data_IF_752208739567
#
_entry.id   IF_752208739567
#
_cell.length_a   1.000
_cell.length_b   1.000
_cell.length_c   1.000
_cell.angle_alpha   90.00
_cell.angle_beta   90.00
_cell.angle_gamma   90.00
#
_symmetry.space_group_name_H-M   'P 1'
#
loop_
_entity.id
_entity.type
_entity.pdbx_description
1 polymer ?
#
# COMPACT_ATOMS: atom_id res chain seq x y z
N UNK A 1 26.81 -30.65 -58.74
CA UNK A 1 27.14 -29.61 -57.75
C UNK A 1 26.06 -30.04 -56.97
N UNK A 2 26.51 -30.63 -55.48
CA UNK A 2 25.18 -31.34 -54.78
C UNK A 2 24.73 -30.25 -53.58
N UNK A 3 23.74 -29.90 -53.14
CA UNK A 3 22.96 -28.43 -52.42
C UNK A 3 23.55 -29.52 -50.87
N UNK A 4 24.43 -28.15 -50.27
CA UNK A 4 24.62 -28.86 -48.57
C UNK A 4 23.35 -28.62 -48.14
N UNK A 5 22.86 -29.67 -47.27
CA UNK A 5 21.15 -29.48 -46.25
C UNK A 5 21.86 -28.78 -44.91
N UNK A 6 21.50 -27.68 -44.93
CA UNK A 6 22.01 -26.80 -43.41
C UNK A 6 20.90 -27.34 -42.24
N UNK A 7 21.66 -28.09 -41.27
CA UNK A 7 21.40 -28.92 -40.47
C UNK A 7 21.36 -27.91 -39.47
N UNK A 8 19.77 -27.53 -38.60
CA UNK A 8 19.21 -26.25 -37.76
C UNK A 8 19.51 -27.60 -36.49
N UNK A 9 20.06 -26.55 -35.67
CA UNK A 9 20.63 -26.75 -34.35
C UNK A 9 20.01 -26.62 -33.77
N UNK A 10 19.15 -27.96 -32.94
CA UNK A 10 17.93 -27.24 -31.78
C UNK A 10 18.08 -26.75 -30.53
N UNK A 11 18.63 -25.69 -30.61
CA UNK A 11 18.73 -25.22 -29.38
C UNK A 11 17.36 -24.65 -28.54
N UNK A 12 17.57 -25.99 -27.55
CA UNK A 12 16.55 -26.23 -26.44
C UNK A 12 16.56 -25.33 -25.07
N UNK A 13 17.94 -24.39 -24.99
CA UNK A 13 17.96 -23.34 -23.59
C UNK A 13 16.40 -22.37 -23.90
N UNK A 14 15.54 -22.53 -23.13
CA UNK A 14 14.77 -21.55 -22.70
C UNK A 14 14.92 -20.83 -21.80
N UNK A 15 15.02 -19.79 -22.86
CA UNK A 15 15.66 -17.93 -21.87
C UNK A 15 14.67 -17.78 -20.83
N UNK A 16 15.36 -18.32 -19.68
CA UNK A 16 14.86 -17.79 -18.78
C UNK A 16 14.36 -16.30 -18.53
N UNK A 17 13.30 -15.91 -18.29
CA UNK A 17 12.96 -14.71 -18.20
C UNK A 17 13.57 -13.62 -17.13
N UNK A 18 14.43 -12.85 -17.04
CA UNK A 18 14.88 -12.06 -16.19
C UNK A 18 14.52 -11.87 -15.08
N UNK A 19 13.09 -11.71 -15.33
CA UNK A 19 12.11 -11.21 -14.21
C UNK A 19 11.40 -12.82 -13.30
N UNK A 20 12.16 -13.86 -13.47
CA UNK A 20 11.66 -15.05 -12.91
C UNK A 20 12.56 -15.27 -11.27
N UNK A 21 13.13 -14.85 -11.12
CA UNK A 21 13.94 -14.43 -9.62
C UNK A 21 12.99 -13.89 -8.63
N UNK A 22 12.55 -12.34 -8.72
CA UNK A 22 11.68 -12.22 -7.95
C UNK A 22 10.52 -12.27 -7.70
N UNK A 23 9.71 -13.54 -7.35
CA UNK A 23 8.49 -14.24 -6.89
C UNK A 23 7.83 -13.80 -5.46
N UNK A 24 6.91 -12.23 -5.52
CA UNK A 24 6.48 -12.25 -4.25
C UNK A 24 5.78 -12.60 -3.70
N UNK A 25 4.87 -13.41 -4.55
CA UNK A 25 3.90 -14.85 -4.10
C UNK A 25 4.70 -15.32 -3.12
N UNK A 26 5.77 -15.75 -3.39
CA UNK A 26 6.31 -17.03 -2.97
C UNK A 26 7.04 -16.72 -1.74
N UNK A 27 7.56 -15.33 -1.32
CA UNK A 27 8.13 -14.51 -0.61
C UNK A 27 7.21 -13.54 -0.09
N UNK A 28 6.39 -13.87 0.79
CA UNK A 28 5.36 -12.91 1.57
C UNK A 28 6.18 -12.29 2.92
N UNK A 29 6.88 -12.19 2.91
CA UNK A 29 8.16 -11.97 4.47
C UNK A 29 8.81 -10.72 3.39
N UNK A 30 8.77 -10.50 2.38
CA UNK A 30 9.69 -9.46 1.67
C UNK A 30 8.57 -8.16 1.74
N UNK A 31 7.58 -8.44 1.72
CA UNK A 31 6.66 -6.95 2.11
C UNK A 31 6.50 -7.08 3.20
N UNK A 32 6.74 -8.06 4.25
CA UNK A 32 6.22 -7.17 5.63
C UNK A 32 7.92 -6.53 6.11
N UNK A 33 8.90 -6.98 5.20
CA UNK A 33 9.95 -6.00 5.35
C UNK A 33 9.68 -4.82 4.65
N UNK A 34 9.07 -4.53 3.74
CA UNK A 34 8.48 -3.27 3.03
C UNK A 34 8.17 -2.40 3.84
N UNK A 35 6.94 -3.44 4.82
CA UNK A 35 5.99 -2.76 5.70
C UNK A 35 6.75 -2.31 7.28
N UNK A 36 7.73 -2.76 7.77
CA UNK A 36 8.50 -2.46 8.46
C UNK A 36 9.12 -1.61 8.22
N UNK A 37 9.95 -1.02 7.34
CA UNK A 37 10.77 -0.36 6.77
C UNK A 37 9.51 1.18 6.62
N UNK A 38 8.43 0.85 6.00
CA UNK A 38 7.52 2.12 6.17
C UNK A 38 7.00 2.43 7.66
N UNK A 39 6.56 1.56 8.37
CA UNK A 39 6.90 1.85 9.94
C UNK A 39 7.35 2.52 10.75
N UNK A 40 9.07 2.55 10.37
CA UNK A 40 10.08 3.13 11.06
C UNK A 40 9.80 4.41 10.75
N UNK A 41 10.06 5.46 9.55
CA UNK A 41 10.12 6.33 8.47
C UNK A 41 9.14 6.81 8.14
N UNK A 42 8.47 7.54 9.07
CA UNK A 42 7.48 8.77 8.49
C UNK A 42 7.22 9.28 7.38
N UNK A 43 8.81 10.06 7.36
CA UNK A 43 8.84 10.69 6.46
C UNK A 43 9.29 10.21 4.87
N UNK A 44 9.78 8.89 4.75
CA UNK A 44 10.06 7.84 3.78
C UNK A 44 8.70 7.35 3.13
N UNK A 45 7.49 7.31 4.28
CA UNK A 45 6.49 6.57 3.85
C UNK A 45 5.58 8.00 2.79
N UNK A 46 5.87 8.68 3.86
CA UNK A 46 5.01 10.25 3.56
C UNK A 46 5.18 10.41 1.70
N UNK A 47 6.51 10.28 1.48
CA UNK A 47 7.87 10.75 0.44
C UNK A 47 6.93 9.60 -0.78
N UNK A 48 7.25 8.35 -0.38
CA UNK A 48 6.57 6.97 -1.34
C UNK A 48 5.15 7.18 -1.96
N UNK A 49 4.31 7.44 -0.79
CA UNK A 49 2.96 8.48 -0.87
C UNK A 49 2.05 9.35 -1.53
N UNK A 50 3.05 9.92 -1.40
CA UNK A 50 2.53 11.43 -1.73
C UNK A 50 2.17 11.55 -3.12
N UNK A 51 1.20 12.58 -3.35
CA UNK A 51 -0.41 12.71 -4.43
C UNK A 51 0.80 12.57 -5.89
N UNK A 52 0.43 11.84 -6.82
CA UNK A 52 0.71 11.99 -8.11
C UNK A 52 0.91 13.75 -8.90
N UNK A 53 1.76 14.40 -8.93
CA UNK A 53 1.94 15.83 -9.70
C UNK A 53 0.56 16.00 -10.54
N UNK A 54 -0.11 14.92 -10.92
CA UNK A 54 -1.12 14.72 -11.84
C UNK A 54 -1.97 15.32 -11.70
N UNK A 55 -2.17 14.11 -10.02
CA UNK A 55 -3.58 14.56 -9.79
C UNK A 55 -3.73 15.75 -8.55
N UNK A 56 -2.82 15.94 -8.26
CA UNK A 56 -2.32 17.58 -7.24
C UNK A 56 -2.92 18.74 -8.30
N UNK A 57 -2.57 18.53 -9.67
CA UNK A 57 -2.42 19.48 -10.46
C UNK A 57 -4.35 19.80 -11.09
N UNK A 58 -5.16 18.58 -11.10
CA UNK A 58 -6.40 18.05 -11.66
C UNK A 58 -7.08 18.28 -10.50
N UNK A 59 -6.55 18.46 -8.85
CA UNK A 59 -7.40 19.10 -7.77
C UNK A 59 -7.00 20.55 -7.44
N UNK A 60 -6.02 21.42 -8.10
CA UNK A 60 -5.22 22.92 -7.98
C UNK A 60 -5.06 22.97 -6.57
N UNK A 61 -4.18 21.97 -6.01
CA UNK A 61 -3.97 21.33 -4.75
C UNK A 61 -2.14 22.07 -4.78
N UNK A 62 -0.95 22.95 -4.05
CA UNK A 62 0.08 22.95 -4.30
C UNK A 62 1.08 21.46 -4.30
N UNK A 63 1.55 21.25 -5.15
CA UNK A 63 2.39 20.36 -5.51
C UNK A 63 3.72 20.40 -4.48
N UNK A 64 3.89 19.37 -3.75
CA UNK A 64 4.91 19.34 -2.84
C UNK A 64 5.81 18.46 -3.61
N UNK A 65 6.57 19.51 -3.92
CA UNK A 65 7.88 18.79 -5.07
C UNK A 65 8.96 18.24 -4.30
N UNK A 66 8.86 16.79 -3.70
CA UNK A 66 9.64 15.86 -3.28
C UNK A 66 10.83 15.85 -4.41
N UNK A 67 11.93 16.48 -3.45
CA UNK A 67 13.45 16.39 -4.39
C UNK A 67 13.83 15.01 -4.57
N UNK A 68 13.47 14.06 -3.83
CA UNK A 68 13.96 13.00 -3.80
C UNK A 68 12.98 11.82 -4.82
N UNK A 69 13.91 11.54 -6.26
CA UNK A 69 13.19 10.32 -7.55
C UNK A 69 12.58 9.66 -6.53
N UNK A 70 11.52 9.59 -7.20
CA UNK A 70 10.29 7.63 -6.68
C UNK A 70 11.43 6.73 -7.07
N UNK A 71 12.14 7.04 -7.87
CA UNK A 71 12.90 5.78 -8.46
C UNK A 71 13.95 5.50 -7.16
N UNK A 72 14.78 5.88 -6.63
CA UNK A 72 15.81 6.22 -4.64
C UNK A 72 15.22 5.79 -4.12
N UNK A 73 13.72 5.75 -4.06
CA UNK A 73 12.74 5.33 -2.64
C UNK A 73 12.63 4.01 -3.01
N UNK A 74 12.29 3.68 -4.12
CA UNK A 74 12.53 2.28 -4.64
C UNK A 74 13.30 1.81 -4.68
N UNK A 75 14.69 1.90 -5.23
CA UNK A 75 16.10 1.30 -4.20
C UNK A 75 16.67 1.21 -3.01
N UNK A 76 16.13 2.21 -2.60
CA UNK A 76 16.31 2.13 -0.58
C UNK A 76 15.77 0.80 -0.54
N UNK A 77 14.54 1.28 -0.90
CA UNK A 77 13.40 -0.22 -0.08
C UNK A 77 13.77 -1.57 -0.76
N UNK A 78 14.34 -1.54 -2.14
CA UNK A 78 15.14 -3.02 -2.24
C UNK A 78 16.34 -3.72 -1.75
N UNK A 79 16.83 -2.67 -1.37
CA UNK A 79 18.13 -2.70 -0.95
C UNK A 79 17.54 -2.90 1.15
N UNK A 80 16.49 -2.50 1.40
CA UNK A 80 16.19 -3.19 2.70
C UNK A 80 16.20 -3.92 2.50
N UNK A 81 14.70 -4.49 1.49
CA UNK A 81 13.97 -5.79 1.66
C UNK A 81 15.14 -7.22 1.07
N UNK A 82 16.19 -7.01 0.40
CA UNK A 82 16.81 -7.89 -0.06
C UNK A 82 18.26 -8.20 0.02
N UNK A 83 18.74 -7.26 0.94
CA UNK A 83 20.27 -7.45 2.00
C UNK A 83 20.24 -8.50 3.06
N UNK A 84 18.89 -9.06 3.29
CA UNK A 84 18.79 -9.98 4.71
C UNK A 84 19.07 -11.26 3.95
N UNK A 85 18.59 -12.00 2.83
CA UNK A 85 18.91 -12.79 2.41
C UNK A 85 19.89 -12.81 1.67
N UNK A 86 21.20 -13.79 1.61
CA UNK A 86 22.83 -13.89 1.09
C UNK A 86 22.39 -14.34 -0.26
N UNK A 87 21.67 -14.84 -0.47
CA UNK A 87 21.46 -15.42 -2.09
C UNK A 87 20.73 -13.84 -2.76
N UNK A 88 20.03 -13.46 -2.52
CA UNK A 88 19.52 -12.36 -3.30
C UNK A 88 19.97 -11.39 -3.40
N UNK A 89 20.84 -10.64 -2.00
CA UNK A 89 22.04 -10.09 -2.07
C UNK A 89 22.73 -9.99 -2.77
N UNK A 90 23.82 -10.93 -3.04
CA UNK A 90 24.23 -11.38 -4.44
C UNK A 90 23.99 -10.53 -6.02
N UNK A 91 22.46 -10.95 -5.95
CA UNK A 91 21.65 -10.79 -7.29
C UNK A 91 21.61 -9.35 -7.63
N UNK A 92 20.84 -8.94 -6.10
CA UNK A 92 20.60 -7.45 -6.01
C UNK A 92 21.85 -6.19 -6.30
N UNK A 93 23.11 -6.79 -6.18
CA UNK A 93 24.24 -6.08 -6.51
C UNK A 93 24.32 -6.40 -7.79
N UNK A 94 24.27 -7.16 -8.51
CA UNK A 94 24.72 -7.28 -9.53
C UNK A 94 23.62 -6.72 -10.46
N UNK A 95 22.17 -6.36 -10.08
CA UNK A 95 20.83 -5.45 -11.18
C UNK A 95 20.43 -4.56 -10.20
N UNK A 96 21.10 -3.84 -9.42
CA UNK A 96 19.87 -3.02 -8.12
C UNK A 96 18.46 -2.00 -8.95
N UNK A 97 18.91 -1.69 -10.36
CA UNK A 97 17.72 -0.98 -11.19
C UNK A 97 16.76 -2.08 -11.38
N UNK A 98 16.94 -3.39 -11.38
CA UNK A 98 16.05 -4.66 -11.93
C UNK A 98 14.96 -4.80 -10.31
N UNK A 99 15.15 -5.15 -9.38
CA UNK A 99 15.04 -5.01 -8.14
C UNK A 99 14.00 -4.24 -7.61
N UNK A 100 14.52 -1.98 -8.13
CA UNK A 100 13.83 -1.45 -7.75
C UNK A 100 12.80 -1.12 -8.53
N UNK A 101 12.92 -1.35 -9.80
CA UNK A 101 11.80 -1.62 -10.72
C UNK A 101 10.77 -2.66 -10.68
N UNK A 102 11.42 -3.97 -9.59
CA UNK A 102 10.26 -4.77 -9.35
C UNK A 102 9.38 -4.71 -8.01
N UNK A 103 9.96 -4.47 -7.13
CA UNK A 103 9.89 -3.23 -6.38
C UNK A 103 8.56 -2.70 -6.29
N UNK A 104 8.77 -1.04 -7.07
CA UNK A 104 7.47 -0.60 -7.65
C UNK A 104 6.66 -0.83 -8.63
N UNK A 105 6.78 -1.67 -9.37
CA UNK A 105 5.82 -2.57 -9.96
C UNK A 105 4.82 -3.14 -9.01
N UNK A 106 5.57 -4.05 -7.90
CA UNK A 106 5.07 -4.72 -6.71
C UNK A 106 3.94 -3.60 -5.84
N UNK A 107 4.48 -2.32 -5.76
CA UNK A 107 3.55 -1.33 -4.75
C UNK A 107 2.70 -1.05 -5.28
N UNK A 108 2.56 -1.20 -7.02
CA UNK A 108 1.86 -0.32 -7.74
C UNK A 108 0.32 -1.80 -7.91
N UNK A 109 0.95 -2.64 -7.88
CA UNK A 109 0.07 -4.36 -7.92
C UNK A 109 -0.49 -3.78 -6.26
N UNK A 110 0.10 -3.96 -5.16
CA UNK A 110 -0.72 -4.03 -4.07
C UNK A 110 -1.80 -2.57 -3.89
N UNK A 111 -1.58 -1.50 -4.44
CA UNK A 111 -2.22 -0.26 -4.37
C UNK A 111 -3.69 -0.78 -5.34
N UNK A 112 -3.38 -1.42 -6.21
CA UNK A 112 -4.48 -1.93 -7.81
C UNK A 112 -5.82 -2.62 -6.55
N UNK A 113 -4.64 -3.61 -6.35
CA UNK A 113 -5.46 -4.73 -5.45
C UNK A 113 -6.54 -4.34 -4.16
N UNK A 114 -5.90 -3.30 -3.69
CA UNK A 114 -6.91 -2.68 -2.32
C UNK A 114 -7.71 -1.56 -3.19
N UNK A 115 -7.20 -0.85 -4.43
CA UNK A 115 -8.64 -0.11 -4.79
C UNK A 115 -9.42 -0.79 -5.21
N UNK A 116 -9.15 -1.93 -5.72
CA UNK A 116 -10.15 -3.08 -6.79
C UNK A 116 -11.42 -3.29 -5.30
N UNK A 117 -10.66 -3.85 -4.01
CA UNK A 117 -11.26 -4.37 -2.94
C UNK A 117 -12.09 -3.17 -2.39
N UNK A 118 -11.19 -1.79 -2.41
CA UNK A 118 -12.29 -0.45 -1.88
C UNK A 118 -13.61 -0.53 -2.96
N UNK A 119 -13.48 -0.53 -4.13
CA UNK A 119 -14.42 -0.19 -4.80
C UNK A 119 -15.57 -1.41 -5.03
N UNK A 120 -14.81 -2.61 -4.19
CA UNK A 120 -16.28 -3.90 -3.83
C UNK A 120 -17.05 -3.31 -2.83
N UNK A 121 -16.38 -3.15 -1.82
CA UNK A 121 -17.08 -2.64 -0.55
C UNK A 121 -17.86 -1.51 -0.96
N UNK A 122 -17.06 -0.15 -1.74
CA UNK A 122 -18.08 0.59 -1.82
C UNK A 122 -19.83 0.16 -3.01
N UNK A 123 -19.27 -0.57 -3.22
CA UNK A 123 -20.79 -1.02 -4.23
C UNK A 123 -21.32 -1.62 -3.37
N UNK A 124 -21.55 -2.23 -2.07
CA UNK A 124 -21.67 -2.04 -1.07
C UNK A 124 -23.71 -1.37 -1.14
N UNK A 125 -23.26 -0.03 -1.01
CA UNK A 125 -23.42 0.49 -0.75
C UNK A 125 -23.50 1.15 1.06
N UNK A 126 -22.60 0.37 1.96
CA UNK A 126 -22.67 0.31 3.09
C UNK A 126 -22.17 1.68 3.97
N UNK A 127 -21.22 2.39 2.65
CA UNK A 127 -20.84 3.56 3.57
C UNK A 127 -20.34 3.66 4.81
N UNK A 128 -20.29 2.35 5.32
CA UNK A 128 -19.43 2.26 6.58
C UNK A 128 -17.90 2.30 6.87
N UNK A 129 -17.55 3.26 7.83
CA UNK A 129 -15.89 2.92 8.11
C UNK A 129 -15.61 1.70 8.13
N UNK A 130 -14.71 1.02 8.06
CA UNK A 130 -13.80 -0.43 8.12
C UNK A 130 -14.05 -0.55 9.99
N UNK A 131 -13.61 0.80 10.57
CA UNK A 131 -13.90 0.79 11.72
C UNK A 131 -15.36 0.83 12.45
N UNK A 132 -16.47 0.92 11.84
CA UNK A 132 -17.69 0.90 12.23
C UNK A 132 -18.05 -0.38 12.35
N UNK A 133 -17.59 -1.10 11.26
CA UNK A 133 -17.81 -2.39 11.24
C UNK A 133 -17.80 -3.87 12.28
N UNK A 134 -19.25 -3.72 12.62
CA UNK A 134 -19.53 -4.57 13.75
C UNK A 134 -19.24 -6.08 13.50
N UNK A 135 -18.67 -6.64 13.82
CA UNK A 135 -17.95 -8.35 14.38
C UNK A 135 -19.26 -9.11 13.96
N UNK A 136 -19.21 -10.24 12.42
CA UNK A 136 -20.36 -10.65 12.14
C UNK A 136 -21.41 -10.27 11.21
N UNK A 137 -20.54 -8.56 11.02
CA UNK A 137 -21.40 -8.11 9.43
C UNK A 137 -20.89 -8.67 8.40
N UNK A 138 -21.76 -8.20 7.13
CA UNK A 138 -21.39 -8.79 6.23
C UNK A 138 -19.71 -7.89 5.96
N UNK A 139 -19.97 -6.87 5.90
CA UNK A 139 -18.73 -5.99 5.75
C UNK A 139 -17.73 -6.53 6.05
N UNK A 140 -17.52 -6.94 7.45
CA UNK A 140 -16.66 -7.34 8.80
C UNK A 140 -15.91 -8.81 7.80
N UNK A 141 -16.99 -9.93 7.38
CA UNK A 141 -16.68 -11.02 6.91
C UNK A 141 -15.52 -10.80 5.68
N UNK A 142 -16.30 -9.57 4.66
CA UNK A 142 -15.63 -9.75 3.47
C UNK A 142 -14.54 -9.32 3.81
N UNK A 143 -13.91 -7.92 4.69
CA UNK A 143 -12.56 -7.60 4.84
C UNK A 143 -11.63 -9.22 5.61
N UNK A 144 -12.44 -9.15 6.35
CA UNK A 144 -11.60 -10.71 6.84
C UNK A 144 -11.27 -12.04 5.61
N UNK A 145 -12.20 -11.79 5.18
CA UNK A 145 -12.34 -13.16 4.16
C UNK A 145 -10.82 -12.58 3.35
N UNK A 146 -10.90 -10.89 2.72
CA UNK A 146 -10.11 -10.83 2.01
C UNK A 146 -8.67 -10.32 2.37
N UNK A 147 -8.28 -9.95 3.81
CA UNK A 147 -7.18 -10.08 4.75
C UNK A 147 -6.49 -11.42 4.59
N UNK A 148 -7.37 -12.56 4.62
CA UNK A 148 -6.55 -14.26 5.16
C UNK A 148 -6.81 -14.45 3.88
N UNK A 149 -7.23 -14.32 2.51
CA UNK A 149 -6.64 -14.91 1.59
C UNK A 149 -6.00 -13.99 0.26
N UNK A 150 -6.57 -12.78 0.17
CA UNK A 150 -5.21 -11.81 -0.59
C UNK A 150 -4.37 -11.09 -0.40
N UNK A 151 -4.58 -10.31 0.88
CA UNK A 151 -4.06 -9.43 1.58
C UNK A 151 -3.83 -9.62 2.73
N UNK A 152 -2.73 -10.28 3.23
CA UNK A 152 -2.55 -10.05 4.60
C UNK A 152 -2.48 -8.69 5.47
N UNK A 153 -1.69 -7.73 4.72
CA UNK A 153 -1.24 -6.89 5.03
C UNK A 153 -2.14 -5.48 5.08
N UNK A 154 -3.23 -5.49 4.94
CA UNK A 154 -4.35 -5.28 4.99
C UNK A 154 -4.19 -3.74 5.76
N UNK A 155 -4.18 -4.30 7.01
CA UNK A 155 -3.85 -3.68 8.07
C UNK A 155 -3.66 -2.42 8.37
N UNK A 156 -2.12 -2.52 7.43
CA UNK A 156 -1.00 -1.63 8.18
C UNK A 156 -1.19 -0.84 6.53
N UNK A 157 -1.11 -1.27 5.33
CA UNK A 157 -1.64 -0.47 4.46
C UNK A 157 -2.69 0.49 4.38
N UNK A 158 -4.16 0.33 4.61
CA UNK A 158 -5.14 0.57 4.98
C UNK A 158 -5.45 2.11 5.84
N UNK A 159 -4.66 2.11 6.79
CA UNK A 159 -4.27 3.07 7.90
C UNK A 159 -3.60 4.33 7.16
N UNK A 160 -2.37 3.67 6.03
CA UNK A 160 -1.87 4.70 5.09
C UNK A 160 -2.51 5.31 3.91
N UNK A 161 -3.03 4.65 3.24
CA UNK A 161 -3.85 4.81 1.68
C UNK A 161 -5.55 5.08 2.14
N UNK A 162 -6.11 4.47 3.96
CA UNK A 162 -7.07 5.45 3.82
C UNK A 162 -7.74 7.03 3.82
N UNK A 163 -6.11 7.72 4.25
CA UNK A 163 -6.21 8.76 4.47
C UNK A 163 -5.98 9.66 2.86
N UNK A 164 -5.52 8.97 1.64
CA UNK A 164 -5.36 9.53 0.90
C UNK A 164 -7.08 9.67 -0.06
N UNK A 165 -6.97 10.89 -0.59
CA UNK A 165 -8.26 11.15 -1.54
C UNK A 165 -8.39 10.13 -2.70
N UNK A 166 -7.34 9.80 -3.36
CA UNK A 166 -7.56 9.58 -4.83
C UNK A 166 -7.58 7.79 -4.88
N UNK A 167 -7.42 6.95 -3.64
CA UNK A 167 -7.43 5.90 -3.78
C UNK A 167 -8.87 5.19 -2.78
N UNK A 168 -9.73 6.60 -1.91
CA UNK A 168 -10.71 5.82 -1.41
C UNK A 168 -11.65 6.98 -1.77
N UNK A 169 -12.24 6.87 -2.89
CA UNK A 169 -13.31 7.63 -3.63
C UNK A 169 -14.79 7.71 -2.80
N UNK A 170 -14.55 7.43 -1.64
CA UNK A 170 -16.04 7.29 -0.59
C UNK A 170 -15.95 8.22 0.33
N UNK A 171 -15.64 9.58 0.27
CA UNK A 171 -15.74 10.50 1.35
C UNK A 171 -15.59 11.64 1.47
N UNK A 172 -16.34 11.83 -0.26
CA UNK A 172 -16.84 13.73 -0.36
C UNK A 172 -18.15 13.54 -0.35
N UNK A 173 -18.97 12.85 -0.53
CA UNK A 173 -20.20 12.91 -0.91
C UNK A 173 -21.72 12.86 0.07
N UNK A 174 -20.81 12.63 1.40
CA UNK A 174 -21.35 11.99 2.62
C UNK A 174 -21.43 12.96 4.20
N UNK A 175 -20.14 13.21 4.13
CA UNK A 175 -19.78 14.99 5.00
C UNK A 175 -20.86 15.82 4.80
N UNK A 176 -21.75 15.74 5.01
CA UNK A 176 -23.22 17.09 5.39
C UNK A 176 -21.75 18.25 5.54
N UNK A 177 -21.93 19.28 4.95
CA UNK A 177 -21.04 20.19 4.47
C UNK A 177 -21.59 20.99 5.42
N UNK A 178 -20.73 20.42 6.79
CA UNK A 178 -20.43 21.65 7.81
C UNK A 178 -19.45 22.44 6.92
N UNK A 179 -19.91 23.42 6.39
CA UNK A 179 -19.14 25.18 6.10
C UNK A 179 -18.75 25.25 7.48
N UNK A 180 -17.70 24.62 8.02
CA UNK A 180 -17.12 25.51 9.21
C UNK A 180 -15.86 26.01 8.18
N UNK A 181 -15.89 27.39 8.03
CA UNK A 181 -14.33 27.72 7.48
C UNK A 181 -13.06 27.92 8.67
N UNK A 182 -13.18 27.29 9.73
CA UNK A 182 -12.50 27.08 10.65
C UNK A 182 -11.93 26.26 10.39
N UNK A 183 -12.64 24.89 9.95
CA UNK A 183 -11.47 23.39 9.39
C UNK A 183 -10.19 23.59 8.71
N UNK A 184 -11.14 24.70 7.74
CA UNK A 184 -9.88 24.46 6.23
C UNK A 184 -8.90 25.75 7.13
N UNK A 185 -8.87 26.66 8.05
CA UNK A 185 -8.21 27.51 8.24
C UNK A 185 -6.85 26.87 9.70
N UNK A 186 -7.72 25.74 10.21
CA UNK A 186 -6.86 25.04 11.24
C UNK A 186 -6.02 23.69 9.82
N UNK A 187 -6.37 23.39 9.20
CA UNK A 187 -5.26 22.98 7.46
C UNK A 187 -4.29 23.70 7.55
N UNK A 188 -5.07 25.01 7.15
CA UNK A 188 -3.69 25.91 6.52
C UNK A 188 -2.89 26.65 7.21
N UNK A 189 -3.04 27.26 8.93
CA UNK A 189 -2.33 27.24 10.13
C UNK A 189 -1.44 25.73 9.79
N UNK A 190 -1.58 24.75 9.76
CA UNK A 190 -0.68 23.49 9.79
C UNK A 190 0.09 23.40 8.64
N UNK A 191 -0.27 24.09 7.54
CA UNK A 191 0.23 24.02 6.47
C UNK A 191 1.96 25.14 6.73
N UNK A 192 0.81 26.57 6.84
CA UNK A 192 1.74 27.35 7.22
C UNK A 192 2.66 27.38 8.33
N UNK A 193 2.98 26.48 9.24
CA UNK A 193 3.55 26.23 10.11
C UNK A 193 4.57 25.40 9.71
N UNK A 194 4.48 24.79 8.77
CA UNK A 194 5.67 23.79 8.44
C UNK A 194 6.79 24.81 7.40
N UNK A 195 5.89 25.82 6.61
CA UNK A 195 6.80 26.37 5.62
C UNK A 195 7.36 27.83 6.50
N UNK A 196 7.50 28.16 7.79
CA UNK A 196 7.61 28.82 8.46
C UNK A 196 9.19 28.44 9.27
N UNK A 197 9.78 27.29 8.88
CA UNK A 197 10.95 27.45 9.00
C UNK A 197 12.43 27.85 8.39
N UNK A 198 12.17 29.28 7.83
CA UNK A 198 13.23 30.13 7.62
C UNK A 198 13.78 30.38 8.08
N UNK A 199 15.23 29.97 8.67
CA UNK A 199 16.06 31.05 9.52
C UNK A 199 16.07 32.99 9.09
N UNK A 200 16.22 33.24 9.92
CA UNK A 200 17.29 34.37 9.89
C UNK A 200 18.68 34.05 9.03
N UNK A 201 18.43 34.70 7.65
CA UNK A 201 19.26 34.46 6.73
C UNK A 201 19.98 36.14 7.02
N UNK A 202 20.27 36.70 8.28
CA UNK A 202 21.35 37.86 8.43
C UNK A 202 22.74 37.29 8.95
N UNK A 203 23.70 37.54 7.43
CA UNK A 203 25.00 37.42 7.54
C UNK A 203 25.36 36.70 5.62
N UNK A 204 25.09 37.68 4.89
CA UNK A 204 25.83 36.73 3.73
C UNK A 204 25.86 38.28 3.12
N UNK A 205 26.58 39.28 3.41
CA UNK A 205 27.26 40.09 2.56
C UNK A 205 28.47 39.67 2.03
N UNK A 206 28.95 40.05 0.63
CA UNK A 206 30.28 39.68 -0.06
C UNK A 206 30.75 38.98 -0.35
N UNK A 207 30.21 37.45 -1.89
CA UNK A 207 31.33 37.62 -2.91
C UNK A 207 30.57 37.69 -3.66
N UNK A 208 30.72 38.49 -4.68
CA UNK A 208 30.08 39.01 -5.67
C UNK A 208 31.11 37.85 -7.06
N UNK A 209 30.26 37.19 -7.81
CA UNK A 209 31.06 35.78 -8.74
C UNK A 209 29.76 36.22 -9.25
N UNK A 210 29.85 36.71 -10.48
CA UNK A 210 29.19 37.35 -12.04
C UNK A 210 29.44 35.67 -12.47
N UNK A 211 28.55 35.23 -12.99
CA UNK A 211 28.39 34.28 -14.34
C UNK A 211 26.99 34.47 -14.54
N UNK A 212 27.83 34.56 -16.02
CA UNK A 212 26.51 34.97 -17.02
C UNK A 212 25.53 34.06 -17.44
N UNK A 213 24.31 34.40 -18.16
CA UNK A 213 22.94 33.91 -18.93
C UNK A 213 23.53 32.52 -19.50
N UNK A 214 22.88 31.53 -18.71
CA UNK A 214 22.71 30.24 -19.63
C UNK A 214 21.00 29.88 -19.71
N UNK A 215 19.93 30.68 -20.53
CA UNK A 215 19.04 30.17 -21.08
C UNK A 215 19.09 29.02 -21.03
N UNK A 216 18.72 27.76 -20.56
CA UNK A 216 17.68 26.54 -20.62
C UNK A 216 16.35 26.11 -20.82
N UNK A 217 15.31 26.18 -22.46
CA UNK A 217 14.46 25.50 -21.72
C UNK A 217 14.72 23.96 -21.24
N UNK A 218 13.98 23.72 -20.07
CA UNK A 218 13.79 22.73 -19.49
C UNK A 218 12.16 21.63 -20.43
N UNK A 219 12.81 21.23 -21.38
CA UNK A 219 11.71 20.20 -22.08
C UNK A 219 10.89 19.05 -20.91
N UNK A 220 9.64 19.62 -21.16
CA UNK A 220 9.00 18.11 -20.57
C UNK A 220 9.35 17.15 -20.65
N UNK A 221 9.96 16.21 -19.97
CA UNK A 221 9.81 14.71 -20.98
C UNK A 221 8.54 13.70 -21.25
N UNK A 222 7.98 13.78 -22.56
CA UNK A 222 7.23 13.00 -22.77
C UNK A 222 7.34 11.32 -22.24
N UNK A 223 6.96 10.53 -21.23
CA UNK A 223 7.55 8.73 -21.00
C UNK A 223 6.38 8.11 -21.60
N UNK A 224 6.33 8.75 -23.26
CA UNK A 224 6.22 7.52 -24.15
C UNK A 224 7.17 6.60 -24.51
N UNK A 225 7.34 5.66 -23.81
CA UNK A 225 7.99 4.54 -24.19
C UNK A 225 7.67 3.74 -24.99
N UNK A 226 7.73 4.32 -26.70
CA UNK A 226 7.84 3.34 -27.73
C UNK A 226 8.90 2.22 -27.75
N UNK A 227 8.90 1.22 -27.58
CA UNK A 227 9.94 0.96 -27.75
C UNK A 227 10.24 0.62 -29.47
N UNK A 228 11.15 1.11 -30.17
CA UNK A 228 11.97 1.13 -31.66
C UNK A 228 12.91 0.10 -31.39
N UNK A 229 13.01 -0.75 -32.59
CA UNK A 229 13.45 -2.03 -33.01
C UNK A 229 15.21 -1.26 -33.50
N UNK A 230 16.25 -1.87 -32.23
CA UNK A 230 17.68 -1.83 -32.18
C UNK A 230 18.23 -2.76 -32.93
N UNK A 231 18.31 -2.83 -34.12
CA UNK A 231 18.90 -3.48 -34.92
C UNK A 231 20.41 -2.54 -35.05
N UNK A 232 21.47 -3.61 -35.21
CA UNK A 232 23.00 -3.33 -35.50
C UNK A 232 24.02 -2.95 -34.56
N UNK A 233 24.38 -3.85 -33.87
CA UNK A 233 25.55 -3.75 -33.23
C UNK A 233 26.46 -5.19 -33.58
N UNK A 234 26.49 -5.19 -35.19
CA UNK A 234 27.88 -6.00 -35.28
C UNK A 234 29.09 -6.22 -34.50
N UNK A 235 30.33 -7.23 -34.46
CA UNK A 235 31.00 -7.15 -34.11
C UNK A 235 32.42 -6.88 -32.79
N UNK A 236 32.40 -8.54 -32.48
CA UNK A 236 33.61 -8.79 -31.52
C UNK A 236 33.44 -10.25 -31.22
N UNK A 237 34.40 -10.76 -32.57
CA UNK A 237 35.05 -12.02 -32.57
C UNK A 237 36.04 -12.03 -31.35
N UNK A 238 35.71 -12.58 -30.21
CA UNK A 238 36.35 -14.08 -29.91
C UNK A 238 38.05 -14.34 -29.97
N UNK A 239 38.51 -14.77 -28.52
CA UNK A 239 39.53 -15.96 -28.40
C UNK A 239 39.32 -16.40 -27.11
N UNK A 240 38.65 -17.49 -26.92
CA UNK A 240 39.08 -18.92 -26.77
C UNK A 240 40.23 -18.89 -26.01
N UNK A 241 39.96 -19.17 -24.69
CA UNK A 241 40.74 -20.57 -24.03
C UNK A 241 40.30 -21.68 -23.19
N UNK A 242 40.24 -22.92 -23.40
CA UNK A 242 39.76 -23.94 -22.89
C UNK A 242 40.60 -23.81 -21.47
N UNK A 243 39.84 -24.89 -20.43
CA UNK A 243 40.10 -26.00 -20.15
C UNK A 243 39.27 -26.42 -19.05
N UNK A 244 38.86 -27.52 -19.37
CA UNK A 244 37.96 -29.04 -18.70
C UNK A 244 38.51 -29.42 -17.53
N UNK A 245 38.34 -29.74 -16.14
CA UNK A 245 38.88 -31.00 -15.53
C UNK A 245 37.55 -31.59 -15.03
N UNK A 246 37.33 -32.62 -15.13
CA UNK A 246 36.22 -33.22 -13.63
C UNK A 246 37.00 -34.11 -13.20
N UNK A 247 36.27 -33.88 -12.11
CA UNK A 247 36.71 -35.12 -10.99
C UNK A 247 34.89 -35.85 -10.28
N UNK A 248 35.03 -36.86 -10.98
CA UNK A 248 33.64 -37.64 -10.05
C UNK A 248 34.17 -38.04 -8.29
N UNK A 249 33.41 -37.75 -7.98
CA UNK A 249 33.61 -38.69 -6.21
C UNK A 249 32.06 -38.52 -5.77
N UNK A 250 31.42 -40.39 -6.30
CA UNK A 250 30.68 -41.25 -5.51
C UNK A 250 29.99 -40.86 -4.22
N UNK A 251 29.01 -41.59 -4.61
CA UNK A 251 27.79 -41.70 -3.47
C UNK A 251 28.81 -42.84 -2.58
N UNK A 252 28.37 -43.07 -1.23
CA UNK A 252 27.34 -44.25 -0.78
C UNK A 252 26.55 -43.90 0.28
N UNK A 253 25.53 -44.58 0.58
CA UNK A 253 24.85 -45.80 0.69
C UNK A 253 23.50 -45.61 1.33
N UNK A 254 22.46 -46.31 0.71
CA UNK A 254 21.55 -46.92 1.58
C UNK A 254 21.19 -47.11 3.40
N UNK A 255 20.34 -46.40 3.83
CA UNK A 255 19.50 -47.58 4.93
C UNK A 255 18.53 -47.10 5.33
N UNK A 256 17.61 -48.34 5.09
CA UNK A 256 15.94 -48.72 5.23
C UNK A 256 15.04 -47.95 6.31
N UNK A 257 14.04 -48.02 6.15
CA UNK A 257 12.54 -47.42 6.85
C UNK A 257 12.73 -48.62 8.19
N UNK A 258 11.97 -48.04 8.85
CA UNK A 258 10.35 -48.79 9.34
C UNK A 258 9.43 -47.69 9.03
N UNK A 259 8.14 -48.68 8.94
CA UNK A 259 6.81 -48.29 8.79
C UNK A 259 6.33 -48.67 10.55
N UNK A 260 5.76 -47.48 11.19
CA UNK A 260 5.26 -47.86 12.36
C UNK A 260 3.27 -47.85 12.21
N UNK A 261 2.88 -48.74 12.43
CA UNK A 261 1.75 -49.14 12.14
C UNK A 261 1.01 -49.29 13.35
N UNK A 262 0.19 -48.29 13.92
CA UNK A 262 -0.60 -49.00 15.14
C UNK A 262 -1.84 -48.12 14.77
N UNK A 263 -2.77 -49.02 14.87
CA UNK A 263 -4.35 -48.77 15.02
C UNK A 263 -4.72 -48.67 15.86
N UNK A 264 -5.91 -48.21 16.26
CA UNK A 264 -6.35 -47.86 17.77
C UNK A 264 -7.74 -47.39 16.98
N UNK A 265 -8.71 -48.39 17.09
CA UNK A 265 -10.14 -47.79 16.53
C UNK A 265 -10.73 -47.09 17.65
N UNK A 266 -11.72 -46.19 17.37
CA UNK A 266 -12.69 -46.09 18.73
C UNK A 266 -13.92 -45.81 17.94
N UNK A 267 -14.93 -46.26 17.47
CA UNK A 267 -15.91 -46.27 17.15
C UNK A 267 -17.11 -45.48 17.98
N UNK A 268 -17.85 -44.21 17.34
CA UNK A 268 -18.92 -43.79 17.69
C UNK A 268 -19.85 -43.32 17.15
N UNK A 269 -21.10 -43.89 17.45
CA UNK A 269 -22.56 -43.78 16.54
C UNK A 269 -23.31 -42.63 16.15
N UNK A 270 -24.51 -42.46 15.47
CA UNK A 270 -25.63 -41.65 15.45
C UNK A 270 -25.01 -40.71 14.93
N UNK A 271 -26.39 -40.04 13.93
CA UNK A 271 -27.22 -40.04 12.96
C UNK A 271 -27.33 -39.96 11.84
N UNK A 272 -27.67 -40.52 10.38
CA UNK A 272 -28.21 -40.04 9.69
C UNK A 272 -29.40 -39.04 9.52
N UNK A 273 -29.03 -37.76 9.16
CA UNK A 273 -30.13 -36.71 8.26
C UNK A 273 -30.08 -36.45 6.90
N UNK A 274 -30.95 -36.58 6.10
CA UNK A 274 -30.95 -36.58 4.69
C UNK A 274 -31.13 -34.87 4.24
N UNK A 275 -30.32 -34.72 3.20
CA UNK A 275 -29.75 -33.74 2.55
C UNK A 275 -30.95 -33.81 1.55
N UNK A 276 -31.85 -32.86 1.44
CA UNK A 276 -32.85 -32.45 0.17
C UNK A 276 -31.74 -31.68 -1.26
N UNK A 277 -32.12 -32.86 -1.73
CA UNK A 277 -31.49 -32.20 -3.14
C UNK A 277 -32.49 -31.87 -4.16
N UNK A 278 -32.51 -30.83 -4.08
CA UNK A 278 -33.23 -30.06 -5.54
C UNK A 278 -33.12 -28.37 -5.56
N UNK A 279 -32.33 -28.06 -6.27
CA UNK A 279 -32.34 -26.37 -6.77
C UNK A 279 -32.27 -26.50 -8.30
N UNK A 280 -33.56 -25.83 -8.34
CA UNK A 280 -33.89 -25.67 -10.17
C UNK A 280 -32.57 -24.77 -10.86
N UNK A 281 -32.20 -25.52 -11.95
CA UNK A 281 -30.92 -24.71 -13.00
C UNK A 281 -31.79 -23.47 -13.66
N UNK A 282 -31.35 -22.31 -13.56
CA UNK A 282 -31.97 -21.24 -13.93
C UNK A 282 -31.15 -21.06 -15.81
N UNK A 283 -31.37 -21.53 -16.43
CA UNK A 283 -30.31 -21.33 -18.19
C UNK A 283 -30.73 -19.61 -17.87
N UNK A 284 -29.41 -19.02 -18.13
CA UNK A 284 -29.67 -17.99 -18.64
C UNK A 284 -28.86 -17.58 -20.37
N UNK A 285 -29.80 -17.08 -21.21
CA UNK A 285 -29.83 -17.51 -22.76
C UNK A 285 -29.00 -15.93 -22.96
N UNK A 286 -27.81 -17.11 -23.92
CA UNK A 286 -26.82 -16.06 -25.06
C UNK A 286 -27.77 -14.77 -25.60
N UNK A 287 -27.64 -13.80 -25.84
CA UNK A 287 -27.90 -12.78 -26.82
C UNK A 287 -26.66 -12.00 -27.62
N UNK A 288 -25.97 -12.41 -28.35
CA UNK A 288 -25.71 -11.41 -29.48
C UNK A 288 -26.32 -10.58 -30.34
N UNK A 289 -26.12 -9.42 -29.98
CA UNK A 289 -26.34 -8.01 -30.79
C UNK A 289 -25.00 -7.45 -31.59
N UNK A 290 -25.15 -7.74 -32.92
CA UNK A 290 -24.44 -7.16 -33.82
C UNK A 290 -25.26 -5.95 -34.13
N UNK A 291 -24.21 -4.70 -34.22
CA UNK A 291 -24.62 -3.53 -34.94
C UNK A 291 -22.90 -3.03 -35.60
N UNK A 292 -23.04 -2.66 -36.72
CA UNK A 292 -23.26 -2.15 -37.76
C UNK A 292 -23.30 -0.86 -37.95
N UNK A 293 -21.84 -0.26 -38.74
CA UNK A 293 -21.54 1.02 -38.85
C UNK A 293 -22.80 1.13 -40.41
N UNK A 294 -23.22 2.60 -40.90
CA UNK A 294 -21.81 3.50 -41.66
C UNK A 294 -21.70 4.75 -41.30
N UNK A 295 -20.67 5.34 -41.76
CA UNK A 295 -20.49 6.67 -41.89
C UNK A 295 -20.92 7.75 -43.03
N UNK A 296 -21.13 9.03 -43.41
CA UNK A 296 -19.87 9.59 -43.37
C UNK A 296 -19.86 11.20 -42.74
N UNK A 297 -18.62 11.98 -43.16
CA UNK A 297 -18.48 13.37 -43.40
C UNK A 297 -19.22 14.85 -43.23
N UNK A 298 -18.37 15.45 -42.87
CA UNK A 298 -17.74 17.02 -43.13
C UNK A 298 -19.12 17.98 -43.09
N UNK A 299 -18.34 19.32 -43.36
CA UNK A 299 -17.71 19.82 -42.11
C UNK A 299 -19.16 21.72 -41.68
N UNK A 300 -18.62 22.28 -41.29
CA UNK A 300 -18.87 23.88 -41.12
C UNK A 300 -19.17 24.73 -40.49
N UNK A 301 -18.35 26.14 -40.28
CA UNK A 301 -18.15 26.91 -39.57
C UNK A 301 -19.12 27.65 -38.27
N UNK A 302 -18.29 28.29 -37.96
CA UNK A 302 -18.72 29.58 -37.19
C UNK A 302 -19.88 30.53 -37.29
N UNK A 303 -20.08 31.75 -36.59
CA UNK A 303 -19.59 32.42 -35.03
C UNK A 303 -21.57 32.64 -34.57
N UNK A 304 -21.20 32.92 -32.97
CA UNK A 304 -22.17 34.07 -32.40
C UNK A 304 -22.88 34.55 -32.06
N UNK A 305 -23.34 34.49 -31.25
CA UNK A 305 -24.71 35.74 -30.82
C UNK A 305 -24.82 35.73 -29.46
N UNK A 306 -24.72 37.40 -28.82
CA UNK A 306 -25.29 37.80 -27.83
C UNK A 306 -26.42 37.77 -27.78
N UNK A 307 -27.24 37.62 -26.22
CA UNK A 307 -28.99 37.71 -25.74
C UNK A 307 -28.77 37.79 -24.37
N UNK A 308 -29.08 39.26 -23.96
CA UNK A 308 -29.81 39.65 -22.74
C UNK A 308 -31.08 39.56 -22.68
N UNK A 309 -32.35 38.89 -21.74
CA UNK A 309 -33.32 39.14 -21.64
C UNK A 309 -33.75 39.01 -20.03
N UNK A 310 -33.60 40.04 -18.91
CA UNK A 310 -34.88 40.73 -18.77
C UNK A 310 -35.36 40.32 -17.84
N UNK A 311 -35.90 40.47 -16.70
CA UNK A 311 -36.66 40.06 -15.44
C UNK A 311 -38.07 39.78 -15.64
N UNK A 312 -38.53 39.12 -14.80
CA UNK A 312 -40.16 39.05 -14.48
C UNK A 312 -40.24 39.08 -12.26
N UNK A 313 -40.30 39.98 -11.78
CA UNK A 313 -40.51 39.89 -10.71
C UNK A 313 -42.17 39.31 -10.10
N UNK A 314 -42.66 38.69 -10.13
CA UNK A 314 -43.73 38.51 -9.58
C UNK A 314 -44.26 38.76 -7.90
N UNK A 315 -44.40 39.86 -7.39
CA UNK A 315 -44.95 39.86 -6.23
C UNK A 315 -46.36 39.34 -6.11
N UNK A 316 -46.37 38.59 -5.19
CA UNK A 316 -47.76 38.43 -4.46
C UNK A 316 -47.45 38.01 -3.36
N UNK A 317 -48.57 39.19 -2.82
CA UNK A 317 -48.92 39.54 -0.76
C UNK A 317 -49.19 38.04 -0.16
N UNK A 318 -48.17 37.10 0.45
CA UNK A 318 -48.69 36.24 1.46
C UNK A 318 -48.48 37.16 2.93
N UNK A 319 -49.64 37.91 2.80
CA UNK A 319 -49.83 38.65 4.76
C UNK A 319 -50.51 37.43 4.93
N UNK A 320 -50.58 36.84 6.59
CA UNK A 320 -50.84 35.97 7.65
C UNK A 320 -49.82 34.76 7.94
N UNK A 321 -49.39 34.38 8.66
CA UNK A 321 -49.37 33.36 9.76
C UNK A 321 -47.37 33.66 10.05
N UNK A 322 -47.38 34.70 10.93
CA UNK A 322 -45.92 34.50 11.98
C UNK A 322 -45.95 34.20 13.31
N UNK A 323 -46.91 33.45 13.97
CA UNK A 323 -46.90 32.89 14.83
C UNK A 323 -46.28 31.36 15.40
N UNK A 324 -45.43 30.44 14.93
CA UNK A 324 -45.47 29.68 15.63
C UNK A 324 -43.72 28.87 15.41
N UNK A 325 -43.38 29.74 14.74
CA UNK A 325 -41.67 29.20 14.33
C UNK A 325 -41.13 29.48 15.27
N UNK A 326 -41.36 30.43 16.23
CA UNK A 326 -40.28 30.73 17.60
C UNK A 326 -39.50 29.49 18.38
N UNK A 327 -40.58 28.65 18.60
CA UNK A 327 -40.55 27.48 19.76
C UNK A 327 -39.57 26.49 19.24
N UNK A 328 -39.62 26.07 17.81
CA UNK A 328 -39.08 25.09 16.78
C UNK A 328 -38.02 25.46 17.12
N UNK A 329 -37.01 26.80 17.16
CA UNK A 329 -35.96 26.84 17.01
C UNK A 329 -34.94 26.63 18.14
N UNK A 330 -35.86 27.30 19.66
CA UNK A 330 -35.15 26.71 20.71
C UNK A 330 -34.76 25.02 20.86
N UNK A 331 -35.88 23.81 20.51
CA UNK A 331 -35.55 22.70 20.59
C UNK A 331 -34.27 22.23 19.71
N UNK A 332 -34.53 22.72 18.31
CA UNK A 332 -32.85 21.97 17.36
C UNK A 332 -31.54 22.39 18.32
N UNK A 333 -32.07 23.46 18.81
CA UNK A 333 -30.31 24.74 19.22
C UNK A 333 -29.91 23.50 20.61
N UNK A 334 -31.01 22.71 21.12
CA UNK A 334 -30.62 22.27 22.80
C UNK A 334 -30.53 20.97 21.95
N UNK A 335 -31.08 20.54 21.09
CA UNK A 335 -30.52 18.98 20.84
C UNK A 335 -28.99 19.22 20.10
N UNK A 336 -28.54 19.82 19.47
CA UNK A 336 -27.40 19.98 19.05
C UNK A 336 -26.50 20.12 20.16
N UNK A 337 -26.36 20.83 21.17
CA UNK A 337 -25.87 21.03 22.59
C UNK A 337 -25.56 19.49 23.15
N UNK A 338 -26.55 18.56 23.37
CA UNK A 338 -26.52 17.56 23.70
C UNK A 338 -25.78 16.39 23.15
N UNK A 339 -25.57 16.76 21.40
CA UNK A 339 -24.81 15.83 20.78
C UNK A 339 -23.50 16.05 20.86
N UNK A 340 -23.24 17.37 21.06
CA UNK A 340 -21.80 17.87 21.20
C UNK A 340 -21.51 17.70 22.53
N UNK A 341 -22.24 16.98 23.55
CA UNK A 341 -21.81 17.02 24.77
C UNK A 341 -21.20 15.52 24.45
N UNK A 342 -22.09 14.87 24.06
CA UNK A 342 -22.19 13.39 24.17
C UNK A 342 -20.82 12.76 23.14
N UNK A 343 -20.30 13.63 21.93
CA UNK A 343 -18.96 13.49 21.69
C UNK A 343 -17.50 13.59 21.88
N UNK A 344 -17.80 14.88 22.90
CA UNK A 344 -16.92 15.04 23.82
C UNK A 344 -16.58 14.27 24.98
N UNK A 345 -17.64 13.18 25.82
CA UNK A 345 -17.89 12.77 26.79
C UNK A 345 -16.96 11.00 26.21
N UNK A 346 -17.20 11.25 24.95
CA UNK A 346 -16.73 9.83 23.88
C UNK A 346 -15.22 9.82 23.78
N UNK A 347 -14.86 11.35 23.50
CA UNK A 347 -13.37 11.44 22.81
C UNK A 347 -12.67 11.36 24.60
N UNK A 348 -13.37 11.75 25.79
CA UNK A 348 -13.03 11.85 26.47
C UNK A 348 -12.28 10.24 27.13
N UNK A 349 -13.17 9.29 27.26
CA UNK A 349 -13.51 8.00 27.26
C UNK A 349 -12.54 7.27 26.53
N UNK A 350 -12.33 7.88 25.41
CA UNK A 350 -11.01 7.07 24.29
C UNK A 350 -9.94 7.11 24.94
N UNK A 351 -9.42 9.05 25.46
CA UNK A 351 -8.25 8.57 25.63
C UNK A 351 -7.70 8.00 27.15
N UNK A 352 -9.05 8.40 27.93
CA UNK A 352 -8.54 7.18 28.85
C UNK A 352 -8.67 6.03 29.23
N UNK A 353 -8.97 5.46 27.68
CA UNK A 353 -8.63 3.79 27.75
C UNK A 353 -7.08 3.39 27.40
N UNK A 354 -6.58 4.84 25.99
CA UNK A 354 -5.17 4.98 25.73
C UNK A 354 -4.20 4.87 26.77
N UNK A 355 -4.76 5.73 27.69
CA UNK A 355 -4.03 5.99 28.45
C UNK A 355 -3.73 4.94 29.51
N UNK A 356 -4.42 3.97 29.87
CA UNK A 356 -4.85 2.93 30.77
C UNK A 356 -4.35 1.58 29.82
N UNK A 357 -4.18 1.66 28.46
CA UNK A 357 -3.43 0.30 27.59
C UNK A 357 -1.53 0.96 28.03
N UNK A 358 -1.41 2.18 27.94
CA UNK A 358 0.42 2.45 27.51
C UNK A 358 0.61 2.22 29.44
N UNK A 359 0.20 2.82 30.36
CA UNK A 359 0.22 2.21 32.07
C UNK A 359 0.38 0.43 31.64
N UNK A 360 -0.72 0.07 31.21
CA UNK A 360 -0.76 -1.33 31.36
C UNK A 360 0.74 -1.87 30.88
N UNK A 361 1.29 -1.48 29.45
CA UNK A 361 2.21 -1.82 28.71
C UNK A 361 3.93 -0.99 29.34
N UNK A 362 3.61 -0.59 29.97
CA UNK A 362 4.73 0.00 31.15
C UNK A 362 4.84 -0.69 32.07
N UNK A 363 3.75 -1.38 32.54
CA UNK A 363 3.90 -1.86 33.53
C UNK A 363 4.61 -3.48 33.14
N UNK A 364 4.13 -4.00 32.34
CA UNK A 364 4.62 -5.39 31.62
C UNK A 364 5.86 -5.35 31.14
N UNK A 365 6.22 -4.01 30.91
CA UNK A 365 8.10 -3.86 30.38
C UNK A 365 8.73 -3.76 31.99
N UNK A 366 8.72 -3.10 32.79
CA UNK A 366 8.93 -3.37 34.32
C UNK A 366 9.12 -4.45 34.93
N UNK A 367 7.85 -5.26 34.24
CA UNK A 367 7.81 -6.87 34.76
C UNK A 367 8.82 -7.59 33.94
N UNK A 368 9.05 -7.76 32.96
CA UNK A 368 10.08 -8.11 32.02
C UNK A 368 11.13 -7.78 32.48
N UNK A 369 11.43 -6.85 32.74
CA UNK A 369 12.97 -5.41 33.18
C UNK A 369 13.29 -6.79 34.31
N UNK A 370 12.39 -6.80 35.44
CA UNK A 370 12.57 -7.49 36.92
C UNK A 370 13.09 -9.07 36.22
N UNK A 371 12.08 -9.87 35.75
CA UNK A 371 12.35 -10.83 35.47
C UNK A 371 13.70 -11.54 34.51
N UNK A 372 14.21 -10.39 33.78
CA UNK A 372 15.40 -10.73 33.25
C UNK A 372 16.94 -10.34 34.10
N UNK A 373 16.53 -9.25 34.93
CA UNK A 373 17.65 -9.30 36.20
C UNK A 373 17.91 -10.42 36.96
N UNK A 374 16.77 -10.88 37.59
CA UNK A 374 16.27 -12.06 38.28
C UNK A 374 17.34 -13.69 37.74
N UNK A 375 16.68 -13.74 35.95
CA UNK A 375 17.08 -14.60 35.55
C UNK A 375 18.84 -14.44 35.45
N UNK A 376 19.11 -13.22 35.16
CA UNK A 376 20.84 -13.19 35.30
C UNK A 376 21.78 -13.38 36.70
N UNK A 377 20.66 -12.52 37.31
CA UNK A 377 21.72 -12.77 39.03
C UNK A 377 21.27 -14.54 39.62
N UNK A 378 20.52 -14.84 38.55
CA UNK A 378 20.40 -16.87 39.14
C UNK A 378 21.68 -17.66 38.21
N UNK A 379 21.72 -16.83 36.73
CA UNK A 379 23.18 -17.46 35.92
C UNK A 379 24.38 -17.19 36.90
N UNK A 380 24.78 -15.61 37.62
CA UNK A 380 25.59 -15.64 38.60
C UNK A 380 26.17 -16.64 39.36
N UNK A 381 25.09 -16.56 40.20
CA UNK A 381 25.04 -17.49 41.12
C UNK A 381 25.57 -19.39 40.75
N UNK A 382 24.51 -19.42 39.93
CA UNK A 382 25.25 -20.95 38.98
C UNK A 382 26.63 -21.12 38.95
N UNK A 383 27.23 -19.57 38.33
CA UNK A 383 28.42 -19.68 37.82
C UNK A 383 29.36 -19.80 39.09
N UNK A 384 28.78 -19.51 40.40
CA UNK A 384 29.71 -18.95 41.18
C UNK A 384 29.47 -20.48 41.99
N UNK A 385 28.40 -21.36 42.09
CA UNK A 385 28.32 -22.65 42.91
C UNK A 385 29.31 -23.53 41.81
N UNK A 386 29.30 -23.68 40.57
CA UNK A 386 29.77 -24.35 39.85
C UNK A 386 31.75 -24.55 39.95
N UNK A 387 31.64 -23.23 40.08
CA UNK A 387 33.64 -22.62 40.24
C UNK A 387 33.63 -23.09 41.83
N UNK A 388 32.97 -23.05 42.69
CA UNK A 388 33.33 -23.72 43.87
C UNK A 388 33.58 -25.42 43.67
N UNK A 389 32.76 -25.63 43.24
CA UNK A 389 32.12 -27.51 42.95
C UNK A 389 33.87 -27.64 42.07
N UNK A 390 34.27 -27.27 41.19
CA UNK A 390 35.52 -27.72 40.44
C UNK A 390 36.88 -27.38 41.20
N UNK A 391 36.82 -26.20 42.25
CA UNK A 391 37.74 -26.13 43.43
C UNK A 391 37.66 -27.36 44.63
N UNK A 392 36.74 -27.48 44.72
CA UNK A 392 36.49 -28.72 45.94
C UNK A 392 37.10 -30.18 45.26
N UNK A 393 36.27 -30.30 43.87
CA UNK A 393 37.09 -31.59 43.30
C UNK A 393 38.59 -31.68 43.05
N UNK A 394 39.51 -30.31 43.00
CA UNK A 394 41.06 -30.67 42.55
C UNK A 394 41.81 -30.36 44.14
N UNK A 395 40.97 -30.67 45.26
CA UNK A 395 41.59 -30.79 46.43
C UNK A 395 41.12 -32.25 46.90
#
# INVERSE_FOLDING_TARGET
>A
MPRSKKVSAVSTGSKKTPNSYIQWSKNPDWTWTIVAKLQEDDTFHCALFSDSITEAKKENRPIQKNKVQLIQLHVELAEHTFTEDPEMKALYHTNKSHFATSVGSWIASLKSDYKTFQNKLGATGAGLEVSEAVEGSEIYNQIASFKAQKFPWYDEFHGWWWEHPSLNPIGITNVVSVTSDEHCDALQNLFDSWNSDEGDEDDKEKMGISVADADAHIGSPDWGVSFGDEKDRDGFEAEEEMHEENEDESLPGLHASPSLTIGGGRATPFPDSPIPTHFPSLSTSSSTKKRKAPTPDLPTASPGMAGAKKKHSKKRDALVVFGDMAESDASALKHKTDIHAQIQIEKIRAHECEAKEQIAMEEHWHKCQLEAEECCAKADRDAQLHTLQVIMAAQ
#
